data_IF_150914255751
#
_entry.id   IF_150914255751
#
_cell.length_a   1.000
_cell.length_b   1.000
_cell.length_c   1.000
_cell.angle_alpha   90.00
_cell.angle_beta   90.00
_cell.angle_gamma   90.00
#
_symmetry.space_group_name_H-M   'P 1'
#
loop_
_entity.id
_entity.type
_entity.pdbx_description
1 polymer ?
#
# COMPACT_ATOMS: atom_id res chain seq x y z
N UNK A 1 -2.93 -5.68 -2.12
CA UNK A 1 -2.13 -5.28 -3.63
C UNK A 1 -3.38 -4.51 -4.20
N UNK A 2 -2.58 -2.89 -4.25
CA UNK A 2 -3.74 -1.99 -4.51
C UNK A 2 -3.25 -1.59 -6.48
N UNK A 3 -2.21 -1.38 -6.82
CA UNK A 3 -1.46 -0.87 -7.40
C UNK A 3 -2.29 -1.29 -8.96
N UNK A 4 -2.93 -2.69 -8.82
CA UNK A 4 -3.32 -3.22 -10.47
C UNK A 4 -4.64 -2.81 -10.53
N UNK A 5 -5.52 -2.36 -9.82
CA UNK A 5 -6.56 -1.30 -10.02
C UNK A 5 -6.82 0.05 -9.86
N UNK A 6 -7.65 0.33 -11.18
CA UNK A 6 -7.83 1.72 -10.72
C UNK A 6 -8.00 2.59 -9.50
N UNK A 7 -8.11 3.49 -9.47
CA UNK A 7 -8.71 4.03 -7.97
C UNK A 7 -10.33 3.62 -7.70
N UNK A 8 -10.97 4.05 -8.64
CA UNK A 8 -12.36 3.79 -8.63
C UNK A 8 -12.40 2.39 -8.30
N UNK A 9 -12.09 1.05 -8.71
CA UNK A 9 -11.64 0.03 -8.04
C UNK A 9 -11.57 -0.04 -6.43
N UNK A 10 -10.27 0.86 -6.36
CA UNK A 10 -10.17 0.44 -4.98
C UNK A 10 -10.94 1.19 -4.26
N UNK A 11 -11.70 2.36 -4.39
CA UNK A 11 -12.94 2.54 -3.62
C UNK A 11 -14.08 1.82 -3.66
N UNK A 12 -14.22 1.19 -4.53
CA UNK A 12 -15.62 0.54 -4.30
C UNK A 12 -14.99 -0.68 -3.67
N UNK A 13 -13.43 -0.72 -3.76
CA UNK A 13 -13.13 -2.30 -2.75
C UNK A 13 -13.69 -1.61 -1.49
N UNK A 14 -12.76 -0.57 -0.99
CA UNK A 14 -12.95 -0.27 0.43
C UNK A 14 -14.64 0.56 0.78
N UNK A 15 -15.22 0.82 -0.12
CA UNK A 15 -17.17 1.16 0.00
C UNK A 15 -17.50 -0.48 0.58
N UNK A 16 -17.11 -1.80 0.22
CA UNK A 16 -17.47 -2.91 0.19
C UNK A 16 -17.03 -3.38 1.29
N UNK A 17 -15.79 -3.04 1.64
CA UNK A 17 -14.66 -3.72 3.39
C UNK A 17 -15.49 -2.35 4.40
N UNK A 18 -16.12 -1.99 3.75
CA UNK A 18 -16.55 -0.64 5.13
C UNK A 18 -17.88 -1.19 6.10
N UNK A 19 -18.62 -2.14 5.21
CA UNK A 19 -19.86 -2.88 6.21
C UNK A 19 -19.31 -4.14 6.79
N UNK A 20 -17.85 -4.22 7.03
CA UNK A 20 -17.23 -5.03 7.66
C UNK A 20 -17.66 -4.94 9.69
N UNK A 21 -18.05 -5.89 10.30
CA UNK A 21 -18.09 -5.44 11.28
C UNK A 21 -17.17 -4.50 12.52
N UNK A 22 -17.33 -3.78 13.49
CA UNK A 22 -16.65 -3.27 14.04
C UNK A 22 -15.98 -3.96 15.08
N UNK A 23 -14.06 -3.90 14.89
CA UNK A 23 -13.13 -4.97 15.53
C UNK A 23 -12.69 -5.92 13.98
N UNK A 24 -13.09 -5.69 13.14
CA UNK A 24 -12.33 -6.39 12.15
C UNK A 24 -10.96 -5.34 11.84
N UNK A 25 -10.55 -6.42 10.83
CA UNK A 25 -9.16 -5.93 10.54
C UNK A 25 -8.96 -5.98 8.93
N UNK A 26 -8.23 -5.38 8.44
CA UNK A 26 -7.75 -4.76 7.41
C UNK A 26 -6.11 -5.12 7.08
N UNK A 27 -5.49 -5.24 6.58
CA UNK A 27 -4.55 -5.82 6.32
C UNK A 27 -3.47 -5.12 4.52
N UNK A 28 -3.33 -4.67 3.79
CA UNK A 28 -3.17 -4.42 2.42
C UNK A 28 -1.44 -3.48 2.52
N UNK A 29 -0.89 -4.25 1.47
CA UNK A 29 0.13 -2.99 0.63
C UNK A 29 -0.28 -2.31 -0.20
N UNK A 30 0.38 -1.44 -0.47
CA UNK A 30 0.14 -0.52 -1.34
C UNK A 30 2.13 0.26 -1.95
N UNK A 31 2.07 0.72 -3.09
CA UNK A 31 3.04 1.28 -3.42
C UNK A 31 3.24 2.82 -3.67
N UNK A 32 4.39 3.20 -3.77
CA UNK A 32 3.79 4.71 -3.35
C UNK A 32 4.13 5.52 -4.72
N UNK A 33 2.95 6.66 -4.60
CA UNK A 33 2.16 7.40 -5.42
C UNK A 33 3.66 8.01 -6.32
N UNK A 34 4.56 8.51 -5.83
CA UNK A 34 5.26 9.42 -6.39
C UNK A 34 6.30 8.41 -7.74
N UNK A 35 6.45 7.05 -7.06
CA UNK A 35 6.89 6.41 -8.21
C UNK A 35 6.38 5.84 -9.58
N UNK A 36 4.72 5.86 -9.20
CA UNK A 36 3.93 5.71 -10.20
C UNK A 36 3.72 7.21 -10.94
N UNK A 37 3.98 8.14 -10.60
CA UNK A 37 4.05 9.48 -11.20
C UNK A 37 5.51 9.49 -11.96
N UNK A 38 6.52 8.94 -11.53
CA UNK A 38 7.99 8.90 -12.16
C UNK A 38 8.64 10.02 -10.97
N UNK A 39 8.12 11.03 -10.27
CA UNK A 39 9.18 11.96 -9.71
C UNK A 39 9.65 11.28 -8.61
N UNK A 40 9.89 9.84 -8.46
CA UNK A 40 11.01 9.34 -7.22
C UNK A 40 10.93 7.68 -8.05
N UNK A 41 11.90 7.32 -8.41
CA UNK A 41 12.14 6.09 -8.86
C UNK A 41 12.60 5.41 -7.73
N UNK A 42 13.16 5.24 -6.42
CA UNK A 42 13.77 4.69 -5.29
C UNK A 42 14.50 3.76 -6.22
N UNK A 43 15.52 4.05 -6.84
CA UNK A 43 16.53 2.80 -7.81
C UNK A 43 15.94 2.44 -8.73
N UNK A 44 14.86 2.01 -8.61
CA UNK A 44 14.04 1.02 -9.86
C UNK A 44 14.16 1.46 -10.69
N UNK A 45 14.88 2.02 -11.78
CA UNK A 45 14.50 2.46 -13.15
C UNK A 45 14.00 1.38 -13.65
N UNK A 46 14.21 0.31 -14.09
CA UNK A 46 14.00 -0.26 -14.80
C UNK A 46 12.91 -1.20 -14.43
N UNK A 47 12.26 -1.13 -13.23
CA UNK A 47 11.01 -1.46 -12.59
C UNK A 47 9.71 -0.37 -13.24
N UNK A 48 9.95 0.70 -13.37
CA UNK A 48 9.27 1.73 -13.54
C UNK A 48 9.20 1.70 -15.22
N UNK A 49 10.18 1.53 -16.01
CA UNK A 49 10.04 1.01 -17.55
C UNK A 49 9.31 0.28 -17.96
N UNK A 50 9.33 -1.10 -17.42
CA UNK A 50 8.90 -1.93 -17.36
C UNK A 50 7.08 -1.56 -17.14
N UNK A 51 6.67 -1.39 -16.09
CA UNK A 51 5.68 -1.86 -15.67
C UNK A 51 4.58 0.27 -15.09
N UNK A 52 5.38 1.09 -15.55
CA UNK A 52 4.70 2.14 -15.97
C UNK A 52 4.66 3.03 -17.10
N UNK A 53 5.76 2.68 -17.99
CA UNK A 53 5.84 2.89 -19.60
C UNK A 53 5.62 1.80 -20.72
N UNK A 54 6.04 0.70 -20.57
CA UNK A 54 5.96 -0.25 -21.36
C UNK A 54 4.41 -0.75 -21.39
N UNK A 55 3.79 -1.53 -19.78
CA UNK A 55 2.78 -2.26 -19.99
C UNK A 55 1.87 -1.44 -19.22
N UNK A 56 1.74 -0.37 -18.14
CA UNK A 56 1.04 0.17 -17.54
C UNK A 56 -0.47 -0.15 -16.42
N UNK A 57 0.54 -1.43 -16.34
CA UNK A 57 -0.35 -2.31 -15.20
C UNK A 57 -0.57 -1.78 -13.93
N UNK A 58 0.63 -0.63 -13.43
CA UNK A 58 0.48 -0.06 -12.16
C UNK A 58 -0.23 1.21 -12.01
N UNK A 59 -1.57 1.17 -11.69
CA UNK A 59 -2.65 2.22 -12.23
C UNK A 59 -2.99 3.20 -11.07
N UNK A 60 -2.87 2.88 -9.83
CA UNK A 60 -3.09 3.48 -8.37
C UNK A 60 -1.30 3.07 -7.59
N UNK A 61 -1.44 4.11 -6.76
CA UNK A 61 -0.53 4.44 -5.78
C UNK A 61 -0.98 5.45 -4.55
N UNK A 62 -0.71 5.31 -3.55
CA UNK A 62 -0.79 6.73 -2.42
C UNK A 62 0.64 7.06 -2.09
N UNK A 63 0.22 8.39 -1.19
CA UNK A 63 1.29 8.79 -0.40
C UNK A 63 1.12 8.22 0.88
N UNK A 64 2.19 8.20 2.32
CA UNK A 64 1.91 7.85 3.52
C UNK A 64 0.80 8.70 4.48
N UNK A 65 0.91 9.54 3.81
CA UNK A 65 -0.47 11.05 4.37
C UNK A 65 -1.67 10.79 4.21
N UNK A 66 -1.92 10.23 2.47
CA UNK A 66 -3.18 9.98 2.26
C UNK A 66 -4.14 8.46 2.64
N UNK A 67 -2.99 7.46 3.49
CA UNK A 67 -3.92 6.16 3.95
C UNK A 67 -4.73 6.81 4.67
N UNK A 68 -4.59 7.36 5.98
CA UNK A 68 -5.55 7.41 7.27
C UNK A 68 -6.55 8.01 6.63
N UNK A 69 -6.47 9.40 5.84
CA UNK A 69 -7.76 10.32 5.64
C UNK A 69 -8.60 9.46 4.72
N UNK A 70 -8.00 8.58 3.31
CA UNK A 70 -8.72 7.70 2.73
C UNK A 70 -9.77 6.36 3.29
N UNK A 71 -8.89 5.97 4.59
CA UNK A 71 -9.64 4.60 5.46
C UNK A 71 -10.62 5.26 5.87
N UNK A 72 -10.78 6.36 7.06
CA UNK A 72 -11.00 7.36 7.57
C UNK A 72 -12.70 7.21 6.40
N UNK A 73 -12.93 7.46 5.68
CA UNK A 73 -13.88 7.73 4.67
C UNK A 73 -15.02 6.51 4.73
N UNK A 74 -14.23 5.18 4.89
CA UNK A 74 -15.04 3.76 5.01
C UNK A 74 -14.69 3.56 6.75
N UNK A 75 -15.05 4.42 7.52
CA UNK A 75 -14.98 4.03 8.77
C UNK A 75 -13.93 3.05 9.29
N UNK A 76 -12.54 2.81 9.00
CA UNK A 76 -11.13 1.86 9.40
C UNK A 76 -10.14 2.86 9.89
N UNK A 77 -10.01 2.94 11.15
CA UNK A 77 -8.79 3.65 11.78
C UNK A 77 -7.45 3.08 11.35
N UNK A 78 -6.45 3.58 10.99
CA UNK A 78 -5.14 3.40 10.53
C UNK A 78 -4.63 2.76 12.40
N UNK A 79 -4.16 1.68 12.04
CA UNK A 79 -3.12 0.86 13.25
C UNK A 79 -1.46 1.47 13.00
N UNK A 80 -1.49 0.64 11.65
CA UNK A 80 0.14 0.93 11.42
C UNK A 80 0.26 1.35 10.03
N UNK A 81 1.20 1.93 9.24
CA UNK A 81 1.95 2.41 8.11
C UNK A 81 3.04 2.21 7.85
N UNK A 82 3.97 1.26 7.66
CA UNK A 82 5.14 0.71 7.66
C UNK A 82 5.57 0.68 6.38
N UNK A 83 7.15 1.20 6.48
CA UNK A 83 7.83 1.42 4.84
C UNK A 83 8.70 -0.29 5.11
N UNK A 84 9.00 -0.52 3.80
CA UNK A 84 9.82 -1.79 3.31
C UNK A 84 10.70 -2.18 4.41
N UNK A 85 11.83 -1.15 4.58
CA UNK A 85 12.63 -1.68 5.72
C UNK A 85 12.12 -1.80 7.53
N UNK A 86 11.31 -0.90 7.40
CA UNK A 86 10.81 -0.93 9.31
C UNK A 86 10.38 -2.02 9.29
N UNK A 87 9.07 -2.80 8.14
CA UNK A 87 8.82 -4.28 8.03
C UNK A 87 9.73 -4.86 8.60
N UNK A 88 10.73 -4.76 7.48
CA UNK A 88 12.28 -5.76 7.72
C UNK A 88 11.98 -5.94 9.50
N UNK A 89 12.67 -4.91 9.94
CA UNK A 89 13.09 -5.13 11.09
C UNK A 89 12.11 -5.24 12.07
N UNK A 90 11.05 -4.93 12.23
CA UNK A 90 9.79 -5.18 13.36
C UNK A 90 9.54 -6.36 12.88
N UNK A 91 9.55 -6.87 11.81
CA UNK A 91 8.71 -8.52 11.82
C UNK A 91 9.57 -9.51 10.93
N UNK A 92 10.35 -9.26 9.76
CA UNK A 92 10.91 -10.30 9.23
C UNK A 92 12.07 -10.93 9.71
N UNK A 93 13.02 -9.75 10.50
CA UNK A 93 13.75 -10.45 11.13
C UNK A 93 14.20 -11.10 12.39
N UNK A 94 13.11 -10.78 13.07
CA UNK A 94 12.63 -11.26 14.42
C UNK A 94 12.11 -12.63 14.39
N UNK A 95 11.16 -12.96 13.24
CA UNK A 95 10.61 -14.05 12.53
C UNK A 95 11.53 -14.98 12.05
N UNK A 96 12.83 -14.63 11.82
CA UNK A 96 14.11 -15.72 11.27
C UNK A 96 13.61 -15.68 9.94
N UNK A 97 13.13 -14.74 9.19
CA UNK A 97 12.70 -14.60 7.55
C UNK A 97 14.08 -13.66 6.57
N UNK A 98 14.35 -14.13 6.05
CA UNK A 98 15.17 -13.79 5.14
C UNK A 98 14.90 -13.36 4.18
N UNK A 99 13.60 -12.13 3.86
CA UNK A 99 12.98 -11.57 2.63
C UNK A 99 13.66 -10.33 2.36
N UNK A 100 13.83 -9.86 0.82
CA UNK A 100 13.73 -8.44 0.60
C UNK A 100 12.68 -7.95 0.65
N UNK A 101 13.07 -6.73 0.99
CA UNK A 101 11.90 -4.98 1.27
C UNK A 101 12.49 -4.15 0.31
N UNK A 102 11.49 -3.35 0.12
CA UNK A 102 11.88 -2.05 -0.59
C UNK A 102 11.08 -1.17 0.04
N UNK A 103 11.85 0.09 0.00
CA UNK A 103 11.42 1.61 0.26
C UNK A 103 9.65 2.08 -0.63
N UNK A 104 9.77 1.45 -1.66
CA UNK A 104 8.69 1.33 -2.93
C UNK A 104 7.11 0.59 -2.49
N UNK A 105 7.21 -0.02 -1.44
CA UNK A 105 5.87 -0.69 -0.99
C UNK A 105 5.98 -0.93 0.81
N UNK A 106 4.70 -0.69 0.73
CA UNK A 106 4.44 -0.16 2.67
C UNK A 106 3.21 -1.18 2.73
N UNK A 107 3.15 -1.58 4.20
CA UNK A 107 1.99 -2.32 4.98
C UNK A 107 1.38 -1.67 5.63
N UNK A 108 -0.07 -1.45 5.49
CA UNK A 108 -0.88 -1.06 6.10
C UNK A 108 -1.76 -2.33 7.02
N UNK A 109 -2.22 -1.70 8.24
CA UNK A 109 -2.95 -2.42 9.31
C UNK A 109 -4.21 -1.54 9.81
N UNK A 110 -5.11 -2.01 9.28
CA UNK A 110 -6.45 -0.91 9.79
C UNK A 110 -7.61 -1.85 11.00
N UNK A 111 -8.20 -0.43 11.57
CA UNK A 111 -8.59 -1.51 12.30
C UNK A 111 -10.66 -0.93 11.68
N UNK A 112 -11.67 -1.49 11.61
CA UNK A 112 -13.20 -1.07 11.67
C UNK A 112 -13.68 -0.44 12.97
N UNK A 113 -13.71 0.66 12.82
CA UNK A 113 -14.51 1.37 13.96
C UNK A 113 -16.35 1.60 13.90
#
# INVERSE_FOLDING_TARGET
>A
MTQYIPETAVRATLAYLGTAATGSRLAFTYVQRDFIDGSNLYGNSMLYKRFRVRSQVWMFGLTPGAVAPLLAEYGWQVLEDVSGPEYQRRYLIPAGRTLSTTELERTVLAEKI
#
